data_IF_571877314233
#
_entry.id   IF_571877314233
#
_cell.length_a   1.000
_cell.length_b   1.000
_cell.length_c   1.000
_cell.angle_alpha   90.00
_cell.angle_beta   90.00
_cell.angle_gamma   90.00
#
_symmetry.space_group_name_H-M   'P 1'
#
loop_
_entity.id
_entity.type
_entity.pdbx_description
1 polymer ?
#
# COMPACT_ATOMS: atom_id res chain seq x y z
N UNK A 1 -39.45 3.84 11.66
CA UNK A 1 -38.91 5.05 11.43
C UNK A 1 -37.47 4.70 10.66
N UNK A 2 -37.12 4.90 9.68
CA UNK A 2 -35.82 5.02 9.27
C UNK A 2 -34.45 6.03 9.44
N UNK A 3 -33.40 5.50 10.39
CA UNK A 3 -32.42 6.65 10.97
C UNK A 3 -31.97 6.78 9.77
N UNK A 4 -32.61 8.37 9.51
CA UNK A 4 -31.93 9.04 8.62
C UNK A 4 -30.34 9.09 9.01
N UNK A 5 -29.06 8.27 8.24
CA UNK A 5 -27.89 8.83 8.85
C UNK A 5 -27.42 9.84 8.53
N UNK A 6 -27.49 10.80 9.34
CA UNK A 6 -26.97 12.17 8.72
C UNK A 6 -25.54 12.07 8.23
N UNK A 7 -25.38 12.40 7.05
CA UNK A 7 -24.14 12.07 6.36
C UNK A 7 -23.29 13.50 6.70
N UNK A 8 -21.95 13.10 7.84
CA UNK A 8 -21.73 14.27 8.29
C UNK A 8 -21.16 15.59 7.21
N UNK A 9 -21.23 16.80 7.10
CA UNK A 9 -20.73 17.83 6.66
C UNK A 9 -19.60 17.38 5.50
N UNK A 10 -18.65 16.89 6.67
CA UNK A 10 -17.28 16.40 5.63
C UNK A 10 -17.39 16.19 4.65
N UNK A 11 -18.51 14.16 5.04
CA UNK A 11 -18.83 13.54 3.80
C UNK A 11 -19.82 14.22 2.52
N UNK A 12 -20.38 14.89 2.67
CA UNK A 12 -20.97 16.09 1.83
C UNK A 12 -19.75 16.85 0.76
N UNK A 13 -19.04 17.46 2.38
CA UNK A 13 -17.89 18.23 1.11
C UNK A 13 -17.27 17.36 0.29
N UNK A 14 -17.05 16.36 0.59
CA UNK A 14 -15.77 15.03 0.03
C UNK A 14 -16.77 14.91 -1.61
N UNK A 15 -17.88 14.43 -1.30
CA UNK A 15 -18.79 13.88 -2.72
C UNK A 15 -19.21 15.14 -3.07
N UNK A 16 -19.10 16.39 -3.08
CA UNK A 16 -19.57 17.50 -3.85
C UNK A 16 -17.89 17.76 -4.47
N UNK A 17 -16.85 17.71 -3.72
CA UNK A 17 -15.37 17.81 -4.68
C UNK A 17 -15.36 16.42 -5.90
N UNK A 18 -15.33 15.28 -5.60
CA UNK A 18 -15.37 13.96 -5.99
C UNK A 18 -16.51 14.55 -7.34
N UNK A 19 -17.61 14.71 -7.09
CA UNK A 19 -18.70 15.50 -8.37
C UNK A 19 -18.00 16.57 -8.93
N UNK A 20 -17.55 17.96 -8.27
CA UNK A 20 -17.17 18.65 -9.10
C UNK A 20 -16.21 18.31 -9.79
N UNK A 21 -15.00 17.46 -9.41
CA UNK A 21 -13.62 17.28 -10.39
C UNK A 21 -14.13 16.26 -11.81
N UNK A 22 -15.25 15.35 -11.37
CA UNK A 22 -15.75 14.39 -12.41
C UNK A 22 -16.70 15.43 -13.57
N UNK A 23 -17.50 16.33 -12.77
CA UNK A 23 -18.07 17.37 -14.06
C UNK A 23 -17.19 18.24 -14.76
N UNK A 24 -15.73 18.77 -13.65
CA UNK A 24 -15.39 19.57 -14.51
C UNK A 24 -13.59 18.94 -15.51
N UNK A 25 -14.45 17.38 -15.52
CA UNK A 25 -13.16 16.57 -16.26
C UNK A 25 -14.22 16.54 -17.86
N UNK A 26 -14.99 16.99 -17.43
CA UNK A 26 -16.28 16.35 -18.81
C UNK A 26 -15.77 18.12 -20.00
N UNK A 27 -15.37 19.12 -19.64
CA UNK A 27 -15.08 20.07 -20.66
C UNK A 27 -14.26 19.87 -20.87
N UNK A 28 -12.67 19.60 -20.31
CA UNK A 28 -11.67 19.24 -21.31
C UNK A 28 -11.75 17.69 -22.04
N UNK A 29 -12.50 16.67 -21.80
CA UNK A 29 -12.54 15.73 -23.03
C UNK A 29 -13.26 16.05 -23.85
N UNK A 30 -14.54 16.74 -24.27
CA UNK A 30 -15.44 17.19 -24.88
C UNK A 30 -14.28 18.07 -25.63
N UNK A 31 -13.70 19.10 -25.49
CA UNK A 31 -12.90 20.07 -26.28
C UNK A 31 -11.66 19.14 -27.16
N UNK A 32 -10.94 18.08 -26.18
CA UNK A 32 -9.79 17.21 -26.88
C UNK A 32 -11.00 16.82 -27.72
N UNK A 33 -11.70 15.91 -27.66
CA UNK A 33 -12.91 14.91 -28.49
C UNK A 33 -13.10 15.88 -29.74
N UNK A 34 -13.67 17.14 -29.60
CA UNK A 34 -13.78 18.11 -30.85
C UNK A 34 -12.57 18.08 -31.84
N UNK A 35 -11.52 18.84 -30.98
CA UNK A 35 -10.10 18.83 -31.79
C UNK A 35 -9.63 17.62 -32.45
N UNK A 36 -9.83 16.26 -31.34
CA UNK A 36 -9.04 15.30 -32.47
C UNK A 36 -9.94 14.77 -33.68
N UNK A 37 -11.59 15.51 -33.30
CA UNK A 37 -12.34 14.54 -34.61
C UNK A 37 -11.77 15.78 -36.08
N UNK A 38 -12.19 17.34 -35.78
CA UNK A 38 -11.46 17.84 -36.60
C UNK A 38 -9.87 17.55 -37.31
N UNK A 39 -8.91 16.93 -36.49
CA UNK A 39 -7.87 16.48 -36.85
C UNK A 39 -7.68 15.05 -37.99
N UNK A 40 -8.43 14.48 -37.52
CA UNK A 40 -8.76 13.10 -38.28
C UNK A 40 -9.65 13.36 -39.28
N UNK A 41 -10.42 14.62 -39.91
CA UNK A 41 -10.96 14.85 -40.75
C UNK A 41 -10.27 15.43 -41.75
N UNK A 42 -9.72 16.66 -40.96
CA UNK A 42 -9.15 17.92 -41.65
C UNK A 42 -7.61 17.16 -42.34
N UNK A 43 -6.81 16.83 -40.95
CA UNK A 43 -5.72 16.10 -41.55
C UNK A 43 -5.07 14.73 -41.79
N UNK A 44 -5.74 13.87 -41.49
CA UNK A 44 -5.66 12.54 -41.75
C UNK A 44 -6.36 12.08 -42.71
N UNK A 45 -7.92 12.98 -43.25
CA UNK A 45 -8.48 12.43 -44.41
C UNK A 45 -9.78 11.53 -44.11
N UNK A 46 -9.76 11.05 -42.52
CA UNK A 46 -10.96 10.57 -42.05
C UNK A 46 -12.34 10.50 -42.41
N UNK A 47 -13.11 9.41 -42.61
CA UNK A 47 -14.75 9.73 -42.75
C UNK A 47 -14.93 10.45 -41.74
N UNK A 48 -16.17 11.00 -41.45
CA UNK A 48 -16.69 11.56 -40.01
C UNK A 48 -16.80 10.51 -38.92
N UNK A 49 -17.36 9.26 -39.46
CA UNK A 49 -17.82 8.48 -38.28
C UNK A 49 -16.27 7.68 -38.14
N UNK A 50 -14.95 7.66 -38.34
CA UNK A 50 -13.99 7.36 -37.66
C UNK A 50 -13.66 7.90 -37.15
N UNK A 51 -13.53 9.20 -37.40
CA UNK A 51 -12.82 10.32 -36.48
C UNK A 51 -13.63 10.42 -35.19
N UNK A 52 -14.80 10.85 -35.47
CA UNK A 52 -15.90 10.27 -33.81
C UNK A 52 -15.69 9.02 -33.52
N UNK A 53 -15.07 7.82 -33.84
CA UNK A 53 -15.24 6.77 -33.01
C UNK A 53 -13.55 6.79 -32.66
N UNK A 54 -12.62 7.31 -32.91
CA UNK A 54 -10.95 7.43 -32.39
C UNK A 54 -11.37 8.50 -31.42
N UNK A 55 -11.95 9.39 -31.70
CA UNK A 55 -12.22 10.39 -30.84
C UNK A 55 -12.80 9.99 -29.10
N UNK A 56 -14.02 9.64 -29.69
CA UNK A 56 -14.82 8.67 -28.41
C UNK A 56 -13.92 7.48 -27.66
N UNK A 57 -13.09 6.72 -28.65
CA UNK A 57 -12.56 5.75 -28.02
C UNK A 57 -11.27 5.79 -27.42
N UNK A 58 -10.84 7.14 -27.36
CA UNK A 58 -9.47 7.37 -26.48
C UNK A 58 -9.95 8.21 -25.35
N UNK A 59 -10.99 8.94 -25.59
CA UNK A 59 -11.66 9.34 -24.58
C UNK A 59 -12.56 8.91 -23.23
N UNK A 60 -13.16 7.82 -24.00
CA UNK A 60 -13.26 6.21 -23.30
C UNK A 60 -12.31 5.79 -22.53
N UNK A 61 -11.32 5.23 -23.23
CA UNK A 61 -9.97 4.90 -22.55
C UNK A 61 -9.62 5.38 -21.64
N UNK A 62 -9.75 6.75 -21.38
CA UNK A 62 -9.00 7.91 -20.21
C UNK A 62 -9.74 7.56 -18.88
N UNK A 63 -11.56 7.69 -19.31
CA UNK A 63 -12.03 7.60 -18.47
C UNK A 63 -12.29 6.11 -17.51
N UNK A 64 -11.89 5.34 -18.42
CA UNK A 64 -11.71 3.53 -17.68
C UNK A 64 -10.83 3.30 -17.23
N UNK A 65 -9.18 4.03 -17.79
CA UNK A 65 -8.20 4.48 -16.99
C UNK A 65 -8.69 4.66 -15.51
N UNK A 66 -8.98 6.10 -15.72
CA UNK A 66 -9.21 6.40 -14.37
C UNK A 66 -10.19 6.10 -12.98
N UNK A 67 -10.97 5.40 -13.73
CA UNK A 67 -12.08 4.19 -12.87
C UNK A 67 -10.95 3.11 -12.59
N UNK A 68 -10.48 2.38 -13.18
CA UNK A 68 -9.43 1.36 -12.74
C UNK A 68 -8.94 1.61 -11.74
N UNK A 69 -7.92 3.03 -11.70
CA UNK A 69 -7.03 3.68 -10.98
C UNK A 69 -7.68 3.76 -9.79
N UNK A 70 -8.79 4.65 -9.80
CA UNK A 70 -9.71 4.13 -8.48
C UNK A 70 -9.90 3.32 -7.89
N UNK A 71 -10.67 2.22 -8.59
CA UNK A 71 -10.82 0.82 -7.79
C UNK A 71 -9.70 0.35 -7.21
N UNK A 72 -8.45 0.41 -8.00
CA UNK A 72 -7.24 -0.17 -7.91
C UNK A 72 -6.73 0.53 -6.48
N UNK A 73 -6.80 2.07 -6.37
CA UNK A 73 -6.50 2.35 -5.37
C UNK A 73 -7.73 2.52 -3.62
N UNK A 74 -9.05 2.16 -4.19
CA UNK A 74 -9.83 1.69 -2.90
C UNK A 74 -9.45 0.16 -2.45
N UNK A 75 -8.77 -0.37 -3.35
CA UNK A 75 -8.57 -1.94 -2.68
C UNK A 75 -7.26 -1.93 -2.19
N UNK A 76 -6.71 -1.15 -2.01
CA UNK A 76 -5.40 -0.88 -1.42
C UNK A 76 -4.31 -1.74 -2.73
N UNK A 77 -4.62 -1.47 -3.87
CA UNK A 77 -3.45 -1.77 -4.40
C UNK A 77 -2.34 -1.34 -5.10
N UNK A 78 -1.58 -1.24 -6.08
CA UNK A 78 -0.17 -0.19 -6.61
C UNK A 78 -1.36 -0.51 -8.09
N UNK A 79 -2.07 1.09 -8.15
CA UNK A 79 -2.57 1.73 -9.02
C UNK A 79 -2.06 2.00 -10.26
N UNK A 80 -0.21 2.53 -10.09
CA UNK A 80 0.20 2.57 -10.60
C UNK A 80 0.26 2.75 -12.17
N UNK A 81 0.28 1.95 -12.98
CA UNK A 81 0.11 1.35 -14.21
C UNK A 81 -1.28 2.35 -14.81
N UNK A 82 -2.48 2.34 -14.46
CA UNK A 82 -3.54 3.20 -14.27
C UNK A 82 -3.57 4.15 -14.46
N UNK A 83 -2.78 4.92 -13.71
CA UNK A 83 -2.72 5.83 -12.85
C UNK A 83 -1.87 6.66 -14.45
N UNK A 84 -1.04 6.43 -14.38
CA UNK A 84 0.16 6.47 -15.97
C UNK A 84 -0.20 6.45 -17.25
N UNK A 85 -1.58 5.09 -17.33
CA UNK A 85 -1.99 5.45 -18.58
C UNK A 85 -3.27 6.58 -18.46
N UNK A 86 -3.77 7.27 -17.53
CA UNK A 86 -4.54 8.82 -17.36
C UNK A 86 -3.39 9.70 -18.10
N UNK A 87 -2.09 9.67 -17.57
CA UNK A 87 -1.41 10.88 -18.04
C UNK A 87 -0.66 10.73 -19.47
N UNK A 88 -0.64 9.58 -19.74
CA UNK A 88 -0.51 9.30 -21.35
C UNK A 88 -1.48 9.31 -22.36
N UNK A 89 -2.34 9.46 -21.93
CA UNK A 89 -4.01 9.82 -22.65
C UNK A 89 -4.58 10.66 -22.86
N UNK A 90 -3.75 11.47 -21.90
CA UNK A 90 -4.82 13.10 -21.83
C UNK A 90 -3.46 13.72 -22.42
N UNK A 91 -2.06 13.11 -22.31
CA UNK A 91 -1.24 14.30 -23.08
C UNK A 91 -1.55 14.07 -24.52
N UNK A 92 -1.93 12.50 -24.80
CA UNK A 92 -1.57 12.34 -26.57
C UNK A 92 -3.26 13.46 -26.34
N UNK A 93 -4.52 13.12 -25.74
CA UNK A 93 -5.56 13.67 -26.61
C UNK A 93 -5.21 15.46 -26.39
N UNK A 94 -4.68 15.79 -25.91
CA UNK A 94 -4.15 16.92 -25.39
C UNK A 94 -3.12 17.44 -26.87
N UNK A 95 -2.25 16.70 -26.93
CA UNK A 95 -1.19 16.87 -28.46
C UNK A 95 -2.30 16.40 -29.58
N UNK A 96 -2.80 16.37 -29.85
CA UNK A 96 -3.44 15.80 -30.99
C UNK A 96 -4.58 16.74 -30.95
N UNK A 97 -5.35 17.69 -29.85
CA UNK A 97 -6.42 18.89 -30.12
C UNK A 97 -5.52 19.91 -30.34
N UNK A 98 -4.24 20.00 -29.53
CA UNK A 98 -3.39 21.27 -30.22
C UNK A 98 -2.98 21.50 -31.24
N UNK A 99 -2.22 20.04 -32.13
CA UNK A 99 -1.67 20.20 -33.10
C UNK A 99 -2.89 20.59 -34.34
N UNK A 100 -3.83 20.38 -34.08
CA UNK A 100 -5.36 20.75 -34.93
C UNK A 100 -5.32 22.18 -35.07
N UNK A 101 -4.98 22.67 -34.03
CA UNK A 101 -5.01 24.38 -33.89
C UNK A 101 -3.66 25.25 -34.71
N UNK A 102 -2.91 24.00 -34.88
CA UNK A 102 -1.68 24.49 -35.38
C UNK A 102 -1.37 23.83 -37.08
N UNK A 103 -2.42 23.10 -37.73
CA UNK A 103 -2.29 22.94 -38.78
C UNK A 103 -3.99 23.48 -39.24
N UNK A 104 -3.46 24.23 -40.70
CA UNK A 104 -5.00 24.76 -41.37
C UNK A 104 -4.76 23.97 -42.91
N UNK A 105 -5.97 23.22 -43.38
CA UNK A 105 -6.25 22.23 -43.99
C UNK A 105 -6.47 23.72 -45.39
N UNK A 106 -6.27 23.89 -46.36
CA UNK A 106 -6.67 24.80 -47.57
C UNK A 106 -7.53 24.21 -48.34
N UNK A 107 -8.42 25.05 -49.37
CA UNK A 107 -9.46 24.42 -50.19
C UNK A 107 -8.63 23.49 -51.25
N UNK A 108 -7.20 23.55 -51.68
CA UNK A 108 -6.77 22.94 -52.75
C UNK A 108 -6.39 21.13 -52.03
N UNK A 109 -6.75 21.19 -50.57
CA UNK A 109 -5.99 19.82 -49.85
C UNK A 109 -4.70 20.10 -49.35
N UNK A 110 -3.87 21.13 -49.64
CA UNK A 110 -2.36 21.14 -49.17
C UNK A 110 -2.62 21.21 -47.25
N UNK A 111 -1.71 21.08 -46.75
CA UNK A 111 -1.61 21.60 -45.08
C UNK A 111 -0.42 22.45 -45.01
N UNK A 112 -1.05 23.09 -44.04
CA UNK A 112 0.45 24.35 -43.90
C UNK A 112 0.29 24.71 -42.45
N UNK A 113 1.21 24.69 -41.65
CA UNK A 113 1.45 24.67 -40.45
C UNK A 113 1.54 26.80 -40.30
N UNK A 114 0.46 26.88 -39.22
CA UNK A 114 0.38 28.18 -38.72
C UNK A 114 0.88 28.74 -37.74
N UNK A 115 1.71 29.30 -37.54
CA UNK A 115 2.53 29.62 -35.97
C UNK A 115 2.40 31.19 -35.94
N UNK A 116 1.01 31.51 -36.00
CA UNK A 116 0.54 32.71 -35.49
C UNK A 116 0.37 32.57 -33.96
N UNK A 117 0.57 34.00 -33.15
CA UNK A 117 0.48 33.51 -31.25
C UNK A 117 -0.73 33.14 -30.99
N UNK A 118 -1.75 33.75 -31.93
CA UNK A 118 -3.38 33.06 -31.40
C UNK A 118 -3.05 31.88 -31.51
N UNK A 119 -2.81 31.23 -32.34
CA UNK A 119 -3.37 29.69 -33.28
C UNK A 119 -2.20 28.92 -31.77
N UNK A 120 -1.01 29.62 -31.98
CA UNK A 120 0.13 29.27 -30.73
C UNK A 120 -1.04 28.84 -29.11
N UNK A 121 -1.59 30.12 -28.85
CA UNK A 121 -1.85 30.09 -27.81
C UNK A 121 -3.37 29.18 -27.92
N UNK A 122 -3.74 29.03 -28.55
CA UNK A 122 -5.30 28.02 -29.15
C UNK A 122 -4.66 26.51 -28.60
N UNK A 123 -3.46 26.07 -29.11
CA UNK A 123 -2.85 24.88 -28.88
C UNK A 123 -2.72 24.72 -27.86
N UNK A 124 -1.81 25.51 -27.42
CA UNK A 124 -1.63 25.69 -25.60
C UNK A 124 -2.49 25.55 -24.99
N UNK A 125 -3.87 26.34 -25.04
CA UNK A 125 -5.28 25.75 -24.10
C UNK A 125 -5.47 24.61 -24.21
N UNK A 126 -5.74 24.34 -25.30
CA UNK A 126 -6.26 22.72 -25.41
C UNK A 126 -5.29 21.65 -25.05
N UNK A 127 -4.24 21.74 -25.49
CA UNK A 127 -3.02 20.86 -24.92
C UNK A 127 -3.10 20.90 -22.76
N UNK A 128 -3.06 21.94 -22.59
CA UNK A 128 -2.81 21.84 -20.99
C UNK A 128 -4.33 21.86 -20.69
N UNK A 129 -5.38 21.83 -20.99
CA UNK A 129 -6.95 21.54 -20.35
C UNK A 129 -6.98 20.06 -19.80
N UNK A 130 -6.73 18.92 -20.89
CA UNK A 130 -6.83 17.48 -20.20
C UNK A 130 -5.70 16.89 -19.39
N UNK A 131 -4.33 18.25 -19.63
CA UNK A 131 -3.51 17.41 -18.49
C UNK A 131 -3.77 18.19 -16.93
N UNK A 132 -4.78 19.17 -17.11
CA UNK A 132 -4.88 19.90 -15.57
C UNK A 132 -6.45 18.85 -15.44
N UNK A 133 -7.08 18.19 -16.01
CA UNK A 133 -7.70 17.42 -15.47
C UNK A 133 -7.00 16.03 -15.12
N UNK A 134 -6.20 15.73 -15.66
CA UNK A 134 -5.58 14.32 -15.04
C UNK A 134 -5.00 14.83 -14.18
N UNK A 135 -4.53 15.72 -13.69
CA UNK A 135 -4.19 16.56 -13.12
C UNK A 135 -4.70 16.59 -11.57
N UNK A 136 -6.50 17.28 -11.81
CA UNK A 136 -7.39 16.90 -10.92
C UNK A 136 -8.09 15.58 -10.05
N UNK A 137 -7.86 14.64 -11.23
CA UNK A 137 -7.76 13.37 -11.39
C UNK A 137 -6.85 12.53 -9.84
N UNK A 138 -5.65 13.05 -10.02
CA UNK A 138 -4.25 12.47 -9.12
C UNK A 138 -4.87 13.07 -8.07
N UNK A 139 -4.91 14.27 -7.84
CA UNK A 139 -5.62 14.73 -6.60
C UNK A 139 -6.90 13.93 -5.66
N UNK A 140 -8.11 13.91 -6.43
CA UNK A 140 -8.93 12.67 -5.94
C UNK A 140 -8.75 11.74 -5.53
N UNK A 141 -7.23 10.57 -6.79
CA UNK A 141 -6.59 9.54 -6.59
C UNK A 141 -6.03 9.77 -4.89
N UNK A 142 -5.01 10.48 -5.34
CA UNK A 142 -4.85 10.77 -3.56
C UNK A 142 -5.24 10.63 -2.27
N UNK A 143 -6.40 11.71 -2.50
CA UNK A 143 -7.63 11.90 -1.27
C UNK A 143 -7.71 10.61 -1.11
N UNK A 144 -8.84 9.53 -2.31
CA UNK A 144 -9.24 8.10 -1.96
C UNK A 144 -7.86 7.19 -1.53
N UNK A 145 -6.57 7.33 -1.68
CA UNK A 145 -5.83 6.56 -0.72
C UNK A 145 -5.32 6.97 0.03
N UNK A 146 -5.54 7.85 0.74
CA UNK A 146 -5.07 8.78 1.93
C UNK A 146 -6.68 7.99 3.19
N UNK A 147 -7.63 8.09 2.59
CA UNK A 147 -8.81 7.51 3.15
C UNK A 147 -8.79 5.81 3.21
N UNK A 148 -8.14 5.18 2.41
CA UNK A 148 -8.06 3.99 2.62
C UNK A 148 -7.02 3.33 3.36
N UNK A 149 -5.84 4.17 3.95
CA UNK A 149 -4.75 4.24 4.52
C UNK A 149 -5.42 4.35 5.90
N UNK A 150 -6.39 5.19 6.17
CA UNK A 150 -6.60 5.69 7.25
C UNK A 150 -7.66 4.25 7.47
N UNK A 151 -8.65 4.26 7.06
CA UNK A 151 -9.74 3.17 7.56
C UNK A 151 -8.46 1.78 7.87
N UNK A 152 -8.03 1.13 6.81
CA UNK A 152 -6.86 0.14 7.01
C UNK A 152 -6.19 0.38 8.56
N UNK A 153 -5.44 1.53 8.50
CA UNK A 153 -5.25 1.79 9.95
C UNK A 153 -6.18 1.92 11.23
N UNK A 154 -7.17 1.93 11.05
CA UNK A 154 -8.00 1.90 12.08
C UNK A 154 -8.62 0.41 12.13
N UNK A 155 -8.85 -0.47 10.98
CA UNK A 155 -8.89 -1.99 11.28
C UNK A 155 -7.64 -2.71 11.72
N UNK A 156 -6.82 -2.60 11.42
CA UNK A 156 -5.33 -3.15 11.96
C UNK A 156 -5.24 -2.65 13.20
N UNK A 157 -5.84 -1.28 14.03
CA UNK A 157 -5.62 -0.90 15.42
C UNK A 157 -7.00 -1.55 15.71
N UNK A 158 -7.65 -1.42 15.32
CA UNK A 158 -8.95 -2.43 16.20
C UNK A 158 -8.66 -4.15 16.22
N UNK A 159 -7.65 -4.48 15.47
CA UNK A 159 -7.58 -5.95 14.91
C UNK A 159 -6.67 -6.45 16.58
N UNK A 160 -5.57 -5.47 16.46
CA UNK A 160 -4.62 -5.44 17.58
C UNK A 160 -5.07 -5.20 18.83
N UNK A 161 -5.95 -4.49 19.41
CA UNK A 161 -6.86 -4.51 20.31
C UNK A 161 -7.81 -5.93 20.53
N UNK A 162 -8.84 -6.65 19.46
CA UNK A 162 -8.86 -7.60 19.66
C UNK A 162 -7.79 -9.15 20.23
N UNK A 163 -7.25 -8.53 19.50
CA UNK A 163 -5.87 -9.79 19.79
C UNK A 163 -5.42 -9.67 20.90
N UNK A 164 -5.09 -8.19 21.62
CA UNK A 164 -4.93 -7.94 22.93
C UNK A 164 -5.69 -8.72 24.38
N UNK A 165 -7.25 -8.53 23.52
CA UNK A 165 -8.00 -9.09 24.23
C UNK A 165 -8.08 -10.71 24.46
N UNK A 166 -8.09 -11.30 22.99
CA UNK A 166 -8.06 -12.97 23.28
C UNK A 166 -6.73 -13.08 23.98
N UNK A 167 -5.34 -12.71 23.89
CA UNK A 167 -4.08 -13.26 24.43
C UNK A 167 -4.10 -13.07 26.10
N UNK A 168 -5.02 -12.19 26.69
CA UNK A 168 -5.48 -11.98 27.68
C UNK A 168 -6.33 -13.19 28.24
N UNK A 169 -6.99 -13.34 27.99
CA UNK A 169 -8.29 -14.26 27.92
C UNK A 169 -7.77 -15.86 28.10
N UNK A 170 -6.46 -15.76 26.98
CA UNK A 170 -6.04 -17.40 26.86
C UNK A 170 -4.88 -17.44 28.39
N UNK A 171 -4.49 -16.17 28.32
CA UNK A 171 -3.67 -16.21 29.76
C UNK A 171 -4.88 -16.78 31.34
N UNK A 172 -5.93 -15.85 31.64
CA UNK A 172 -6.74 -16.36 32.24
C UNK A 172 -7.17 -17.66 32.36
N UNK A 173 -7.47 -18.37 30.93
CA UNK A 173 -8.09 -20.03 31.33
C UNK A 173 -6.81 -20.41 31.21
N UNK A 174 -5.26 -20.36 31.22
CA UNK A 174 -4.11 -21.12 31.43
C UNK A 174 -3.61 -21.51 32.99
N UNK A 175 -4.22 -20.00 33.90
CA UNK A 175 -4.10 -20.20 35.38
C UNK A 175 -5.27 -21.00 35.74
N UNK A 176 -6.21 -20.92 35.09
CA UNK A 176 -7.64 -21.70 35.20
C UNK A 176 -7.46 -22.80 35.70
N UNK A 177 -6.94 -23.36 34.24
CA UNK A 177 -6.77 -24.65 33.77
C UNK A 177 -5.66 -25.31 34.96
N UNK A 178 -4.78 -24.43 35.08
CA UNK A 178 -3.91 -25.04 36.71
C UNK A 178 -4.16 -24.86 37.83
N UNK A 179 -5.46 -24.45 37.73
CA UNK A 179 -5.57 -24.38 39.45
C UNK A 179 -4.84 -22.87 40.40
N UNK A 180 -4.02 -22.05 39.53
CA UNK A 180 -3.76 -20.89 39.92
C UNK A 180 -4.88 -19.75 39.74
N UNK A 181 -5.89 -19.61 39.45
CA UNK A 181 -6.98 -18.70 39.00
C UNK A 181 -6.87 -18.00 40.55
N UNK A 182 -7.24 -18.62 41.63
CA UNK A 182 -7.17 -17.53 42.83
C UNK A 182 -5.83 -16.88 43.52
N UNK A 183 -4.33 -17.28 43.01
CA UNK A 183 -3.23 -16.58 43.07
C UNK A 183 -3.44 -15.23 42.73
N UNK A 184 -2.48 -14.08 43.50
CA UNK A 184 -2.39 -13.16 43.40
C UNK A 184 -1.52 -12.80 41.87
N UNK A 185 -1.23 -14.26 40.77
CA UNK A 185 -1.27 -13.89 39.58
C UNK A 185 -2.28 -14.08 39.12
N UNK A 186 -3.26 -14.73 39.03
CA UNK A 186 -4.83 -14.77 38.73
C UNK A 186 -5.46 -13.57 38.94
N UNK A 187 -5.30 -12.81 39.47
CA UNK A 187 -6.43 -11.43 39.82
C UNK A 187 -5.37 -10.87 38.85
N UNK A 188 -4.19 -10.40 39.36
CA UNK A 188 -3.53 -9.42 37.91
C UNK A 188 -3.77 -9.81 36.57
N UNK A 189 -3.67 -11.09 36.13
CA UNK A 189 -4.20 -11.38 35.03
C UNK A 189 -5.93 -11.09 34.69
N UNK A 190 -6.69 -11.04 35.44
CA UNK A 190 -8.08 -10.92 35.00
C UNK A 190 -7.89 -9.24 35.09
N UNK A 191 -7.41 -8.53 36.00
CA UNK A 191 -7.34 -7.21 35.90
C UNK A 191 -6.73 -6.91 34.67
N UNK A 192 -6.26 -7.59 34.35
CA UNK A 192 -5.74 -7.04 32.62
C UNK A 192 -6.36 -7.19 31.54
N UNK A 193 -7.37 -8.88 31.95
CA UNK A 193 -8.25 -8.65 30.47
C UNK A 193 -9.21 -7.88 30.67
N UNK A 194 -9.72 -7.19 31.95
CA UNK A 194 -10.57 -6.27 32.25
C UNK A 194 -10.59 -5.11 31.45
N UNK A 195 -8.86 -4.20 31.71
CA UNK A 195 -8.40 -3.57 31.25
C UNK A 195 -8.29 -3.37 29.62
N UNK A 196 -8.39 -4.62 29.02
CA UNK A 196 -8.16 -5.02 27.62
C UNK A 196 -9.58 -4.93 27.40
N UNK A 197 -10.10 -5.59 28.09
CA UNK A 197 -11.88 -5.53 27.62
C UNK A 197 -12.39 -3.83 27.18
N UNK A 198 -11.99 -3.32 28.54
CA UNK A 198 -12.83 -2.06 28.50
C UNK A 198 -12.16 -1.15 27.46
N UNK A 199 -10.91 -1.17 27.50
CA UNK A 199 -10.16 -0.46 25.83
C UNK A 199 -10.63 -0.85 25.00
N UNK A 200 -11.53 -2.14 24.62
CA UNK A 200 -11.70 -2.26 23.02
C UNK A 200 -13.56 -1.78 23.09
N UNK A 201 -13.74 -2.08 24.30
CA UNK A 201 -15.16 -1.86 24.38
C UNK A 201 -15.57 0.02 24.37
N UNK A 202 -14.29 0.95 24.68
CA UNK A 202 -14.63 2.03 24.20
C UNK A 202 -14.23 3.33 23.00
N UNK A 203 -14.03 1.89 21.47
CA UNK A 203 -13.52 1.97 20.70
C UNK A 203 -14.75 1.27 19.49
N UNK A 204 -15.10 0.34 19.96
CA UNK A 204 -16.40 -0.68 18.95
C UNK A 204 -17.22 -0.39 19.34
N UNK A 205 -18.40 0.21 18.27
CA UNK A 205 -19.71 0.72 18.41
C UNK A 205 -20.00 -0.78 19.21
N UNK A 206 -21.99 -0.83 19.61
CA UNK A 206 -22.06 -1.81 20.40
C UNK A 206 -23.16 -2.86 19.15
N UNK A 207 -22.26 -3.45 17.96
CA UNK A 207 -22.40 -4.25 17.58
C UNK A 207 -21.91 -5.60 17.85
N UNK A 208 -23.29 -6.86 17.83
CA UNK A 208 -22.62 -8.15 17.72
C UNK A 208 -21.87 -8.72 17.57
N UNK A 209 -21.13 -9.34 18.31
CA UNK A 209 -21.20 -10.13 20.05
C UNK A 209 -19.73 -10.10 19.76
N UNK A 210 -18.75 -9.16 21.00
CA UNK A 210 -17.99 -10.56 21.31
C UNK A 210 -18.13 -11.88 21.85
N UNK A 211 -18.70 -12.05 22.81
CA UNK A 211 -19.33 -13.52 22.94
C UNK A 211 -18.69 -14.57 22.18
N UNK A 212 -19.28 -13.46 20.74
CA UNK A 212 -19.46 -14.69 19.25
C UNK A 212 -17.83 -14.74 19.31
N UNK A 213 -16.72 -13.44 19.38
CA UNK A 213 -15.30 -13.52 19.12
C UNK A 213 -14.60 -14.23 20.09
N UNK A 214 -15.32 -14.20 21.25
CA UNK A 214 -14.40 -15.24 22.80
C UNK A 214 -15.21 -16.45 22.34
N UNK A 215 -16.39 -16.71 21.76
CA UNK A 215 -16.69 -18.33 21.18
C UNK A 215 -15.98 -18.98 19.88
N UNK A 216 -15.06 -17.93 19.36
CA UNK A 216 -14.62 -17.80 18.23
C UNK A 216 -13.31 -18.25 18.54
N UNK A 217 -12.64 -17.64 19.63
CA UNK A 217 -11.35 -18.14 19.97
C UNK A 217 -11.74 -19.34 20.90
N UNK A 218 -12.58 -19.50 21.62
CA UNK A 218 -12.58 -20.45 22.19
C UNK A 218 -13.02 -21.99 21.64
N UNK A 219 -13.24 -21.69 19.85
CA UNK A 219 -13.43 -22.76 18.86
C UNK A 219 -11.92 -22.61 18.29
N UNK A 220 -10.88 -21.89 18.15
CA UNK A 220 -9.62 -21.82 17.54
C UNK A 220 -8.83 -22.96 19.02
N UNK A 221 -8.96 -22.94 20.27
CA UNK A 221 -7.77 -23.82 21.50
C UNK A 221 -8.72 -25.11 20.96
N UNK A 222 -10.14 -25.84 20.38
CA UNK A 222 -10.46 -26.69 19.83
C UNK A 222 -9.68 -27.32 18.88
N UNK A 223 -8.71 -26.49 18.44
CA UNK A 223 -8.22 -26.76 17.31
C UNK A 223 -7.51 -28.05 16.93
N UNK A 224 -6.39 -27.73 18.06
CA UNK A 224 -5.21 -28.97 18.55
C UNK A 224 -5.90 -30.27 18.74
N UNK A 225 -7.38 -30.21 19.33
CA UNK A 225 -7.54 -31.59 19.34
C UNK A 225 -7.82 -31.82 17.84
N UNK A 226 -8.61 -31.59 17.12
CA UNK A 226 -8.99 -31.77 15.69
C UNK A 226 -8.15 -31.64 14.72
N UNK A 227 -6.77 -31.35 14.93
CA UNK A 227 -5.74 -31.42 14.15
C UNK A 227 -3.95 -32.29 15.06
N UNK A 228 -5.05 -32.95 15.68
CA UNK A 228 -4.57 -34.38 15.87
C UNK A 228 -4.77 -34.83 15.17
N UNK A 229 -4.28 -35.31 14.15
CA UNK A 229 -4.19 -36.29 12.34
C UNK A 229 -4.80 -37.53 13.52
N UNK A 230 -5.90 -37.89 13.48
CA UNK A 230 -6.40 -39.60 13.44
C UNK A 230 -5.23 -39.95 13.49
N UNK A 231 -4.73 -40.90 13.50
CA UNK A 231 -3.69 -41.56 13.30
C UNK A 231 -4.29 -42.77 11.89
N UNK A 232 -3.77 -42.16 10.60
CA UNK A 232 -4.21 -43.40 9.54
C UNK A 232 -4.57 -44.21 10.26
N UNK A 233 -6.09 -44.66 9.57
CA UNK A 233 -6.29 -46.11 10.47
C UNK A 233 -5.99 -47.12 9.06
N UNK A 234 -5.30 -47.83 9.60
CA UNK A 234 -4.88 -49.15 8.30
C UNK A 234 -4.31 -48.30 6.89
N UNK A 235 -3.55 -48.70 6.40
CA UNK A 235 -3.43 -49.06 4.64
C UNK A 235 -4.38 -50.09 4.54
N UNK A 236 -5.48 -49.48 3.60
CA UNK A 236 -5.68 -50.79 2.75
C UNK A 236 -5.30 -51.52 1.54
N UNK A 237 -5.71 -52.67 2.18
CA UNK A 237 -5.15 -54.18 1.40
C UNK A 237 -5.65 -53.75 -0.33
N UNK A 238 -4.58 -53.77 -1.18
CA UNK A 238 -4.64 -53.35 -2.67
C UNK A 238 -5.46 -54.45 -3.07
N UNK A 239 -6.37 -54.97 -2.61
CA UNK A 239 -7.25 -56.14 -3.49
C UNK A 239 -8.62 -55.48 -3.78
N UNK A 240 -9.06 -54.02 -3.55
CA UNK A 240 -10.30 -54.07 -3.41
C UNK A 240 -10.69 -53.09 -4.81
N UNK A 241 -11.04 -53.25 -6.07
CA UNK A 241 -11.42 -52.42 -6.91
C UNK A 241 -11.88 -50.94 -6.79
N UNK A 242 -11.31 -49.73 -7.00
CA UNK A 242 -12.56 -48.59 -6.98
C UNK A 242 -13.43 -48.75 -7.51
N UNK A 243 -14.61 -48.52 -6.92
CA UNK A 243 -16.21 -48.25 -7.19
C UNK A 243 -16.04 -46.51 -7.47
N UNK A 244 -16.46 -45.73 -8.41
CA UNK A 244 -16.69 -44.52 -8.64
C UNK A 244 -17.56 -43.91 -8.23
N UNK A 245 -17.81 -43.36 -7.18
CA UNK A 245 -19.18 -42.16 -6.78
C UNK A 245 -19.27 -41.51 -7.80
N UNK A 246 -20.12 -41.89 -8.30
CA UNK A 246 -20.84 -40.61 -9.32
C UNK A 246 -22.04 -39.87 -8.31
N UNK A 247 -21.50 -38.48 -8.53
CA UNK A 247 -22.41 -37.49 -7.72
C UNK A 247 -23.53 -37.17 -8.98
N UNK A 248 -24.38 -37.47 -8.63
CA UNK A 248 -25.88 -36.93 -9.32
C UNK A 248 -26.51 -35.71 -8.63
N UNK A 249 -26.20 -34.61 -9.34
CA UNK A 249 -26.61 -33.30 -9.03
C UNK A 249 -28.40 -33.26 -9.00
N UNK A 250 -29.41 -33.78 -8.12
CA UNK A 250 -30.46 -33.31 -8.42
C UNK A 250 -31.23 -32.02 -8.47
N UNK A 251 -31.01 -31.67 -9.68
CA UNK A 251 -32.14 -29.96 -9.42
C UNK A 251 -33.35 -30.07 -9.82
N UNK A 252 -34.13 -30.30 -9.30
CA UNK A 252 -35.47 -29.93 -9.32
C UNK A 252 -36.29 -29.12 -9.76
N UNK A 253 -37.07 -28.32 -10.42
CA UNK A 253 -37.82 -27.65 -10.67
C UNK A 253 -37.81 -27.04 -12.55
N UNK A 254 -38.87 -28.40 -13.08
CA UNK A 254 -38.79 -27.95 -14.91
C UNK A 254 -38.63 -26.80 -15.49
N UNK A 255 -38.06 -26.28 -16.20
CA UNK A 255 -38.31 -26.67 -17.62
C UNK A 255 -37.68 -26.66 -18.64
N UNK A 256 -37.94 -27.86 -19.21
CA UNK A 256 -37.00 -28.51 -20.58
C UNK A 256 -37.51 -27.55 -21.70
N UNK A 257 -36.06 -27.32 -22.26
CA UNK A 257 -35.92 -27.19 -24.04
C UNK A 257 -35.08 -27.64 -24.19
N UNK A 258 -35.47 -28.56 -25.11
CA UNK A 258 -34.37 -29.06 -26.00
C UNK A 258 -33.62 -28.56 -27.11
N UNK A 259 -32.44 -28.48 -27.21
CA UNK A 259 -31.72 -27.68 -28.46
C UNK A 259 -30.41 -28.68 -28.32
N UNK A 260 -30.04 -29.44 -29.88
CA UNK A 260 -29.50 -30.70 -29.63
C UNK A 260 -28.05 -30.46 -29.97
N UNK A 261 -26.97 -30.97 -29.52
CA UNK A 261 -25.94 -31.27 -29.56
C UNK A 261 -25.48 -31.15 -31.24
N UNK A 262 -24.55 -30.27 -31.60
CA UNK A 262 -23.43 -30.70 -32.40
C UNK A 262 -21.88 -30.26 -31.59
N UNK A 263 -21.21 -31.58 -31.84
CA UNK A 263 -20.16 -31.25 -31.22
C UNK A 263 -19.35 -30.66 -31.83
N UNK A 264 -18.12 -30.09 -30.62
CA UNK A 264 -16.63 -29.89 -31.03
C UNK A 264 -15.90 -30.20 -31.75
N UNK A 265 -14.58 -29.89 -32.22
CA UNK A 265 -13.30 -30.17 -32.21
C UNK A 265 -12.29 -29.63 -31.17
N UNK A 266 -11.52 -30.30 -30.86
CA UNK A 266 -10.25 -29.87 -30.41
C UNK A 266 -9.36 -28.97 -29.40
N UNK A 267 -9.17 -29.68 -28.55
CA UNK A 267 -8.20 -29.32 -27.38
C UNK A 267 -6.72 -27.92 -28.03
N UNK A 268 -6.99 -27.20 -27.36
CA UNK A 268 -6.21 -26.36 -27.24
C UNK A 268 -5.02 -26.68 -25.87
N UNK A 269 -3.82 -27.89 -26.47
CA UNK A 269 -3.16 -27.34 -25.05
C UNK A 269 -2.39 -26.47 -25.02
N UNK A 270 -2.16 -25.81 -23.95
CA UNK A 270 -1.48 -25.01 -23.48
C UNK A 270 0.31 -25.15 -23.10
N UNK A 271 1.03 -24.95 -24.24
CA UNK A 271 2.51 -25.23 -24.27
C UNK A 271 3.06 -23.58 -23.77
N UNK A 272 3.37 -23.80 -22.73
CA UNK A 272 4.39 -22.65 -21.77
C UNK A 272 5.38 -22.64 -22.65
N UNK A 273 5.74 -22.06 -23.88
CA UNK A 273 7.23 -22.02 -24.73
C UNK A 273 8.16 -20.22 -23.26
N UNK A 274 8.84 -20.73 -22.96
CA UNK A 274 9.81 -19.70 -22.76
C UNK A 274 10.59 -19.05 -24.12
N UNK A 275 10.55 -17.36 -23.54
CA UNK A 275 11.11 -16.37 -24.48
C UNK A 275 12.32 -16.57 -23.91
N UNK A 276 13.53 -17.03 -25.02
CA UNK A 276 15.02 -17.31 -25.00
C UNK A 276 15.62 -15.77 -26.03
N UNK A 277 15.92 -14.65 -25.19
CA UNK A 277 16.21 -13.54 -25.55
C UNK A 277 17.29 -13.64 -25.96
N UNK A 278 17.71 -13.90 -27.42
CA UNK A 278 19.25 -13.54 -28.13
C UNK A 278 19.07 -12.49 -28.72
N UNK A 279 20.06 -11.58 -28.39
CA UNK A 279 20.46 -10.02 -28.84
C UNK A 279 21.39 -10.31 -30.00
N UNK A 280 20.83 -10.16 -31.00
CA UNK A 280 21.62 -10.05 -32.47
C UNK A 280 22.43 -8.94 -32.15
N UNK A 281 24.08 -8.80 -32.32
CA UNK A 281 24.70 -7.65 -32.76
C UNK A 281 24.86 -7.88 -34.13
N UNK A 282 25.26 -6.47 -34.38
CA UNK A 282 25.63 -6.50 -36.05
C UNK A 282 27.05 -6.72 -35.56
N UNK A 283 27.48 -7.02 -37.35
CA UNK A 283 28.68 -7.51 -37.44
C UNK A 283 30.21 -6.35 -37.38
N UNK A 284 31.09 -6.37 -36.69
CA UNK A 284 32.16 -6.01 -37.15
C UNK A 284 33.16 -5.55 -38.18
N UNK A 285 33.67 -4.81 -39.01
CA UNK A 285 34.92 -4.67 -39.62
C UNK A 285 36.24 -3.83 -39.05
N UNK A 286 36.96 -4.21 -39.12
CA UNK A 286 38.36 -4.52 -38.31
C UNK A 286 39.22 -3.22 -38.86
N UNK A 287 39.58 -2.22 -38.43
CA UNK A 287 41.30 -1.05 -38.50
C UNK A 287 41.57 -1.12 -36.94
N UNK A 288 42.77 -1.03 -36.94
CA UNK A 288 43.55 -0.47 -35.86
C UNK A 288 43.12 -0.34 -34.91
N UNK A 289 43.85 -0.89 -33.27
CA UNK A 289 45.11 0.21 -32.87
C UNK A 289 45.29 -1.24 -31.26
N UNK A 290 46.84 -1.22 -31.26
CA UNK A 290 46.95 -1.92 -29.87
C UNK A 290 46.91 -1.00 -29.02
N UNK A 291 46.87 -1.65 -28.11
CA UNK A 291 47.80 -1.27 -26.57
C UNK A 291 46.97 -1.56 -24.80
N UNK A 292 47.25 -1.95 -24.02
CA UNK A 292 47.27 -2.72 -23.09
C UNK A 292 45.60 -3.09 -22.59
N UNK A 293 45.99 -3.79 -21.34
CA UNK A 293 47.12 -4.54 -20.55
C UNK A 293 46.49 -4.31 -19.16
N UNK A 294 46.01 -4.94 -18.60
CA UNK A 294 45.94 -4.80 -16.89
C UNK A 294 44.71 -5.41 -16.63
N UNK A 295 44.17 -6.43 -15.68
CA UNK A 295 44.54 -6.90 -14.41
C UNK A 295 43.95 -5.98 -13.50
N UNK A 296 42.33 -6.48 -12.97
CA UNK A 296 42.65 -7.62 -12.18
C UNK A 296 41.47 -7.43 -10.46
N UNK A 297 40.92 -8.95 -10.54
CA UNK A 297 39.91 -8.42 -9.26
C UNK A 297 38.60 -8.75 -9.48
N UNK A 298 37.83 -9.88 -9.33
CA UNK A 298 37.47 -10.89 -8.21
C UNK A 298 36.43 -10.14 -7.20
N UNK A 299 35.78 -10.84 -7.12
CA UNK A 299 34.85 -10.77 -5.74
C UNK A 299 33.18 -10.59 -6.04
N UNK A 300 32.53 -11.10 -6.30
CA UNK A 300 31.21 -11.69 -7.03
C UNK A 300 30.37 -12.44 -5.64
N UNK A 301 30.47 -11.77 -4.53
CA UNK A 301 29.84 -12.52 -3.33
C UNK A 301 28.51 -12.91 -3.63
N UNK A 302 28.31 -14.06 -3.26
CA UNK A 302 27.09 -15.35 -3.46
C UNK A 302 26.24 -14.80 -2.19
N UNK A 303 24.71 -14.13 -3.05
CA UNK A 303 23.40 -14.81 -2.30
C UNK A 303 22.79 -15.22 -1.58
N UNK A 304 23.16 -15.69 -0.58
CA UNK A 304 22.94 -16.62 1.08
C UNK A 304 21.66 -16.12 1.12
N UNK A 305 20.68 -17.17 0.44
CA UNK A 305 19.37 -17.03 1.39
C UNK A 305 19.06 -17.64 2.69
N UNK A 306 18.97 -16.59 3.62
CA UNK A 306 19.29 -16.84 5.02
C UNK A 306 17.19 -16.99 5.62
N UNK A 307 17.20 -18.24 5.87
CA UNK A 307 16.64 -18.41 6.63
C UNK A 307 15.76 -17.50 7.93
N UNK A 308 14.12 -18.03 7.73
CA UNK A 308 13.18 -17.68 8.29
C UNK A 308 13.01 -18.12 10.05
N UNK A 309 14.17 -17.78 10.83
CA UNK A 309 13.74 -17.71 12.31
C UNK A 309 12.67 -16.84 12.72
N UNK A 310 11.59 -17.48 13.25
CA UNK A 310 10.81 -17.14 14.20
C UNK A 310 11.02 -16.98 16.16
N UNK A 311 11.51 -15.77 15.71
CA UNK A 311 11.47 -15.39 17.39
C UNK A 311 10.52 -14.84 17.99
N UNK A 312 10.30 -15.53 19.44
CA UNK A 312 9.47 -15.68 20.35
C UNK A 312 9.61 -14.24 20.92
N UNK A 313 8.63 -13.02 21.04
CA UNK A 313 8.87 -11.78 21.61
C UNK A 313 8.48 -11.94 22.95
N UNK A 314 9.50 -11.92 23.90
CA UNK A 314 9.40 -12.32 25.41
C UNK A 314 9.07 -10.83 25.89
N UNK A 315 7.63 -10.21 26.20
CA UNK A 315 7.50 -8.75 26.11
C UNK A 315 7.67 -8.78 28.40
N UNK A 316 8.53 -7.84 28.13
CA UNK A 316 9.07 -7.88 29.00
C UNK A 316 8.87 -6.53 29.60
N UNK A 317 7.44 -6.27 29.66
CA UNK A 317 7.08 -5.18 30.79
C UNK A 317 7.11 -4.63 32.15
N UNK A 318 8.33 -4.09 32.50
CA UNK A 318 8.51 -3.30 33.68
C UNK A 318 7.76 -1.83 33.76
N UNK A 319 6.44 -1.91 33.91
CA UNK A 319 5.28 -0.48 33.93
C UNK A 319 5.36 -0.45 35.62
N UNK A 320 6.15 0.10 36.03
CA UNK A 320 6.64 1.04 37.25
C UNK A 320 5.10 2.08 37.18
N UNK A 321 3.58 2.32 37.50
CA UNK A 321 2.74 3.45 37.79
C UNK A 321 3.31 4.26 39.31
N UNK A 322 3.64 5.31 38.59
CA UNK A 322 3.24 6.80 39.31
C UNK A 322 2.60 7.26 38.97
N UNK A 323 1.82 7.42 39.99
CA UNK A 323 0.36 7.81 40.26
C UNK A 323 0.54 9.27 40.46
N UNK A 324 -0.15 10.40 39.93
CA UNK A 324 0.07 11.91 40.50
C UNK A 324 -0.71 12.71 40.99
N UNK A 325 -0.60 13.06 42.23
CA UNK A 325 -1.15 13.66 42.78
C UNK A 325 -0.51 14.53 44.69
N UNK A 326 -0.08 15.92 44.28
CA UNK A 326 0.54 16.78 45.25
C UNK A 326 1.57 16.90 46.14
N UNK A 327 1.98 17.29 46.36
CA UNK A 327 2.20 18.58 47.74
C UNK A 327 2.93 17.54 48.94
N UNK A 328 4.33 17.57 48.98
CA UNK A 328 5.23 18.23 50.28
C UNK A 328 6.60 17.44 50.11
N UNK A 329 7.23 18.43 50.48
CA UNK A 329 9.11 18.38 50.93
C UNK A 329 9.53 17.31 52.00
N UNK A 330 11.01 17.26 51.30
CA UNK A 330 11.92 16.56 52.24
C UNK A 330 11.96 14.78 52.06
N UNK A 331 13.03 14.66 52.37
CA UNK A 331 13.66 13.15 52.43
C UNK A 331 14.53 12.41 50.81
N UNK A 332 15.73 12.83 51.09
CA UNK A 332 16.62 11.80 50.72
C UNK A 332 16.85 10.46 50.72
N UNK A 333 17.39 9.90 49.81
CA UNK A 333 17.36 8.83 49.08
C UNK A 333 19.25 8.51 49.85
N UNK A 334 19.24 7.78 50.74
CA UNK A 334 20.32 6.85 51.39
C UNK A 334 20.75 5.76 50.17
N UNK A 335 21.72 6.39 49.54
CA UNK A 335 22.67 5.51 48.46
C UNK A 335 23.91 5.06 49.39
N UNK A 336 23.95 3.80 49.41
CA UNK A 336 24.70 2.62 49.81
C UNK A 336 25.94 2.82 49.30
N UNK A 337 26.95 3.24 49.97
CA UNK A 337 28.42 3.58 49.61
C UNK A 337 29.14 2.55 49.38
N UNK A 338 29.87 2.57 48.15
CA UNK A 338 31.47 1.63 47.87
C UNK A 338 32.18 3.25 47.35
N UNK A 339 32.96 3.91 48.16
CA UNK A 339 33.60 5.31 48.41
C UNK A 339 34.80 4.88 47.02
N UNK A 340 34.89 6.32 46.19
CA UNK A 340 35.87 6.69 45.56
C UNK A 340 36.28 6.82 44.36
N UNK A 341 35.86 8.15 43.78
CA UNK A 341 36.38 9.02 43.02
C UNK A 341 35.97 10.13 42.47
N UNK A 342 36.60 11.52 42.39
CA UNK A 342 35.63 12.65 42.23
C UNK A 342 35.01 12.85 40.93
N UNK A 343 33.95 13.24 41.27
CA UNK A 343 33.63 14.89 40.06
C UNK A 343 33.92 14.74 38.51
N UNK A 344 33.52 14.12 37.67
CA UNK A 344 33.60 13.70 36.56
C UNK A 344 31.74 12.96 36.18
N UNK A 345 31.10 13.87 36.30
CA UNK A 345 30.02 13.53 35.72
C UNK A 345 29.74 14.50 34.35
N UNK A 346 30.64 14.36 33.46
CA UNK A 346 30.78 14.62 32.02
C UNK A 346 29.07 14.66 31.44
N UNK A 347 28.43 15.96 30.53
CA UNK A 347 27.58 16.30 30.56
C UNK A 347 27.05 15.45 29.34
N UNK A 348 26.37 14.19 29.87
CA UNK A 348 26.54 13.26 28.15
C UNK A 348 25.36 13.83 27.25
N UNK A 349 26.12 13.96 25.86
CA UNK A 349 24.90 14.76 25.23
C UNK A 349 23.98 13.86 25.01
N UNK A 350 22.53 14.39 24.86
CA UNK A 350 21.52 13.73 24.45
C UNK A 350 21.67 13.28 23.24
N UNK A 351 20.66 11.69 22.92
CA UNK A 351 20.95 11.11 21.50
C UNK A 351 20.32 11.93 20.21
N UNK A 352 19.20 13.80 21.11
CA UNK A 352 19.08 14.08 19.61
C UNK A 352 19.94 14.63 19.75
N UNK A 353 20.75 15.74 20.44
CA UNK A 353 21.86 16.43 20.25
C UNK A 353 23.04 15.95 19.14
N UNK A 354 23.40 14.91 19.73
CA UNK A 354 24.45 13.33 18.91
C UNK A 354 24.01 13.35 17.62
N UNK A 355 22.62 13.22 17.03
CA UNK A 355 22.44 13.22 15.94
C UNK A 355 21.78 13.97 15.30
N UNK A 356 21.78 15.62 15.53
CA UNK A 356 21.62 16.91 15.02
C UNK A 356 23.26 16.97 14.59
N UNK A 357 24.34 17.13 15.77
CA UNK A 357 25.55 17.30 15.09
C UNK A 357 26.26 16.42 13.82
N UNK A 358 25.55 15.24 14.02
CA UNK A 358 25.69 14.54 12.94
C UNK A 358 25.09 14.75 11.25
N UNK A 359 23.71 15.00 11.46
CA UNK A 359 22.82 15.40 10.36
C UNK A 359 23.62 16.52 9.65
N UNK A 360 23.85 17.80 10.90
CA UNK A 360 24.74 18.53 10.41
C UNK A 360 25.79 19.07 9.79
N UNK A 361 26.58 17.90 9.95
CA UNK A 361 27.82 18.12 9.47
C UNK A 361 28.19 17.15 7.88
N UNK A 362 27.01 16.18 7.55
CA UNK A 362 26.44 15.75 6.34
C UNK A 362 25.29 15.08 6.30
N UNK A 363 24.15 15.85 5.67
CA UNK A 363 22.77 16.11 5.72
C UNK A 363 22.65 14.39 4.89
N UNK A 364 23.57 13.65 3.89
CA UNK A 364 23.72 12.43 3.33
C UNK A 364 23.38 11.38 4.28
N UNK A 365 23.81 11.35 5.39
CA UNK A 365 24.24 10.38 6.24
C UNK A 365 23.00 9.39 6.49
N UNK A 366 23.29 8.12 5.98
CA UNK A 366 22.07 7.40 6.02
C UNK A 366 21.52 7.00 7.52
N UNK A 367 20.25 6.69 7.82
CA UNK A 367 20.09 6.22 9.26
C UNK A 367 20.48 4.97 9.75
N UNK A 368 21.08 4.41 9.11
CA UNK A 368 22.40 3.21 9.30
C UNK A 368 23.21 3.62 9.91
N UNK A 369 23.90 4.04 9.26
CA UNK A 369 25.54 4.79 9.09
C UNK A 369 25.20 5.46 10.80
N UNK A 370 24.00 6.62 10.92
CA UNK A 370 23.65 7.16 12.27
C UNK A 370 24.04 6.43 13.73
N UNK A 371 22.79 5.09 13.11
CA UNK A 371 22.94 3.59 14.17
C UNK A 371 23.80 2.84 14.47
N UNK A 372 24.89 2.51 13.62
CA UNK A 372 26.34 2.16 13.49
C UNK A 372 26.88 3.54 14.97
N UNK A 373 27.44 4.10 14.32
CA UNK A 373 27.82 6.16 15.35
C UNK A 373 27.44 6.03 16.50
N UNK A 374 25.73 5.80 16.39
CA UNK A 374 25.06 5.81 18.21
C UNK A 374 25.46 4.49 19.02
N UNK A 375 25.72 3.83 18.18
CA UNK A 375 26.04 2.57 18.92
C UNK A 375 27.13 2.28 19.01
N UNK A 376 28.47 2.75 18.37
CA UNK A 376 30.06 3.23 18.89
C UNK A 376 30.00 4.22 19.86
N UNK A 377 29.49 4.94 19.92
CA UNK A 377 29.07 5.75 21.12
C UNK A 377 28.64 5.08 22.60
N UNK A 378 28.04 3.80 22.84
CA UNK A 378 27.17 3.24 24.07
C UNK A 378 26.00 3.50 24.14
N UNK A 379 25.11 3.45 22.81
CA UNK A 379 23.81 3.63 22.47
C UNK A 379 23.38 2.66 21.36
N UNK A 380 23.34 1.32 22.24
CA UNK A 380 22.74 0.12 21.23
C UNK A 380 21.32 0.33 20.18
N UNK A 381 21.51 0.46 19.12
CA UNK A 381 20.09 0.94 18.38
C UNK A 381 20.43 0.13 16.96
N UNK A 382 19.29 -0.39 16.70
CA UNK A 382 19.21 -1.04 15.20
C UNK A 382 18.96 0.16 14.08
N UNK A 383 18.86 -0.30 13.00
CA UNK A 383 18.93 0.95 11.63
C UNK A 383 17.58 1.55 11.73
N UNK A 384 16.35 1.13 11.72
CA UNK A 384 15.03 1.89 12.34
C UNK A 384 14.99 2.91 13.15
N UNK A 385 15.82 2.59 14.01
CA UNK A 385 15.66 3.84 15.09
C UNK A 385 16.80 4.38 14.79
N UNK A 386 17.71 4.48 13.96
CA UNK A 386 18.85 5.41 13.68
C UNK A 386 17.73 6.04 12.29
N UNK A 387 17.20 5.59 11.52
CA UNK A 387 16.25 6.51 10.27
C UNK A 387 15.23 7.17 10.93
N UNK A 388 14.60 6.76 12.53
CA UNK A 388 14.13 7.76 13.04
C UNK A 388 14.92 9.09 13.53
N UNK A 389 15.54 8.99 14.22
CA UNK A 389 16.43 9.90 15.05
C UNK A 389 16.92 11.07 13.61
N UNK A 390 17.72 10.65 12.57
CA UNK A 390 18.19 11.57 11.44
C UNK A 390 16.40 11.95 10.93
N UNK A 391 15.06 11.65 10.92
CA UNK A 391 14.36 12.51 10.61
C UNK A 391 13.96 13.62 11.53
N UNK A 392 14.21 13.35 13.16
CA UNK A 392 13.97 13.89 14.48
C UNK A 392 15.20 15.36 14.01
N UNK A 393 16.58 15.02 14.09
CA UNK A 393 17.58 15.99 13.51
C UNK A 393 17.22 16.89 12.45
N UNK A 394 16.94 16.40 11.37
CA UNK A 394 16.28 17.36 10.28
C UNK A 394 15.37 18.42 10.75
N UNK A 395 14.62 17.42 11.10
CA UNK A 395 12.99 18.35 11.49
C UNK A 395 13.93 19.47 12.15
N UNK A 396 14.48 19.39 13.41
CA UNK A 396 14.87 20.58 14.33
C UNK A 396 16.24 20.91 13.59
N UNK A 397 16.83 20.85 12.94
CA UNK A 397 17.82 21.91 11.96
C UNK A 397 16.26 22.84 11.15
N UNK A 398 15.64 22.45 10.58
CA UNK A 398 14.96 22.69 9.62
C UNK A 398 14.02 24.21 10.77
N UNK A 399 13.84 23.77 11.70
CA UNK A 399 13.24 24.30 13.13
C UNK A 399 14.01 26.07 13.47
N UNK A 400 15.37 25.46 13.40
CA UNK A 400 16.44 26.04 13.72
C UNK A 400 16.54 27.10 12.81
N UNK A 401 16.31 26.84 11.77
CA UNK A 401 16.90 28.13 10.96
C UNK A 401 15.36 28.99 9.94
N UNK A 402 14.53 28.91 11.03
CA UNK A 402 13.18 29.35 10.82
C UNK A 402 13.36 30.49 12.00
N UNK A 403 14.09 30.01 13.12
CA UNK A 403 14.45 31.51 13.98
C UNK A 403 15.37 32.40 13.67
#
# INVERSE_FOLDING_TARGET
MSDKVSIGPAERARRQATAVAAVGAVVPTVLAAQGMTFLAIDVLGFPVLAAVALASFLELALVSSALLARAAALAGRPGGADAVAVWVVSGTSGLLAGVHELVVTRADGSTTWLVEPGSVLAAAVRFVAPLVAAWLWERVLQAARAEQAERTLVEVRRDRRLLGVARAALVVRRLEGSGLSATARGRRARRRLDRAHLRALRVAPPVATLGAVLAAVGEVDRLPDATRVAGLPGCPDPSHEPVVPRLELSVGGGRSLVAAASAPPASVTTQIDRYDTTVEAPAVTPADLAGDGGDGGDGGDGVDIGHIDADVVVDRDGDTAVDRHDDRADESFAVVGVGGSEDLSADVPSILDLAIEMVRADPSVSGAVLAEELTRRGRPMGVRSGQRWRARALDALVLADVR
#
